data_IF_055448313546
#
_entry.id   IF_055448313546
#
_cell.length_a   1.000
_cell.length_b   1.000
_cell.length_c   1.000
_cell.angle_alpha   90.00
_cell.angle_beta   90.00
_cell.angle_gamma   90.00
#
_symmetry.space_group_name_H-M   'P 1'
#
loop_
_entity.id
_entity.type
_entity.pdbx_description
1 polymer ?
#
# COMPACT_ATOMS: atom_id res chain seq x y z
N UNK A 1 28.35 -12.25 5.89
CA UNK A 1 28.10 -11.76 7.87
C UNK A 1 26.70 -10.44 8.10
N UNK A 2 27.00 -10.14 6.58
CA UNK A 2 26.16 -8.57 7.17
C UNK A 2 24.49 -9.11 6.10
N UNK A 3 24.10 -9.64 5.72
CA UNK A 3 23.08 -9.67 4.67
C UNK A 3 22.10 -8.92 5.54
N UNK A 4 21.58 -9.35 6.78
CA UNK A 4 20.45 -8.43 7.24
C UNK A 4 20.56 -7.11 8.05
N UNK A 5 21.67 -6.75 8.11
CA UNK A 5 21.90 -5.35 8.38
C UNK A 5 22.03 -4.51 6.83
N UNK A 6 22.27 -5.32 6.18
CA UNK A 6 22.47 -4.42 4.68
C UNK A 6 20.58 -3.96 4.16
N UNK A 7 19.88 -5.32 4.64
CA UNK A 7 18.61 -5.26 4.05
C UNK A 7 18.07 -4.22 5.13
N UNK A 8 18.17 -4.08 6.62
CA UNK A 8 17.70 -3.07 7.41
C UNK A 8 17.94 -1.78 6.73
N UNK A 9 19.12 -1.80 6.71
CA UNK A 9 19.69 -0.14 5.92
C UNK A 9 18.32 0.35 4.57
N UNK A 10 18.37 -0.68 3.74
CA UNK A 10 17.67 -0.43 2.44
C UNK A 10 15.99 -0.06 3.07
N UNK A 11 15.62 -0.94 3.94
CA UNK A 11 14.21 -1.00 4.50
C UNK A 11 14.09 0.17 5.01
N UNK A 12 14.82 0.85 5.96
CA UNK A 12 14.97 2.34 6.30
C UNK A 12 14.72 3.26 5.49
N UNK A 13 16.03 3.11 4.70
CA UNK A 13 15.80 4.50 3.82
C UNK A 13 14.70 4.68 2.49
N UNK A 14 13.70 3.11 2.64
CA UNK A 14 12.44 2.90 1.87
C UNK A 14 11.23 3.85 2.79
N UNK A 15 11.42 3.48 4.18
CA UNK A 15 10.20 3.86 4.88
C UNK A 15 10.91 5.46 4.86
N UNK A 16 12.20 6.03 5.51
CA UNK A 16 12.27 7.33 5.73
C UNK A 16 11.81 8.19 3.99
N UNK A 17 12.39 7.85 2.71
CA UNK A 17 11.97 7.79 1.96
C UNK A 17 10.31 8.30 1.42
N UNK A 18 9.42 7.13 2.13
CA UNK A 18 8.02 7.51 2.02
C UNK A 18 7.62 8.69 2.74
N UNK A 19 7.62 8.49 3.76
CA UNK A 19 7.56 9.45 4.73
C UNK A 19 7.76 11.14 4.65
N UNK A 20 9.30 11.16 4.22
CA UNK A 20 9.80 12.70 4.00
C UNK A 20 9.47 13.28 2.34
N UNK A 21 9.13 12.15 1.70
CA UNK A 21 8.39 12.62 0.08
C UNK A 21 7.20 13.23 0.17
N UNK A 22 6.45 12.84 1.65
CA UNK A 22 5.43 13.73 2.04
C UNK A 22 5.49 15.27 2.17
N UNK A 23 6.32 15.16 3.54
CA UNK A 23 6.27 16.44 3.83
C UNK A 23 7.52 17.49 3.16
N UNK A 24 8.50 17.00 2.24
CA UNK A 24 9.08 17.47 1.54
C UNK A 24 7.67 18.14 0.20
N UNK A 25 7.13 17.01 -0.46
CA UNK A 25 6.46 17.60 -1.30
C UNK A 25 5.19 18.69 -1.53
N UNK A 26 4.78 18.15 0.24
CA UNK A 26 3.79 19.55 0.61
C UNK A 26 4.58 20.99 0.79
N UNK A 27 5.57 20.68 0.86
CA UNK A 27 6.17 22.10 1.53
C UNK A 27 6.81 23.06 0.09
N UNK A 28 6.97 22.09 -0.56
CA UNK A 28 8.03 22.30 -2.14
C UNK A 28 6.86 22.69 -2.97
N UNK A 29 5.87 21.98 -2.89
CA UNK A 29 4.45 22.36 -3.49
C UNK A 29 3.70 24.19 -2.99
N UNK A 30 3.94 24.28 -1.80
CA UNK A 30 2.97 25.70 -1.45
C UNK A 30 4.55 26.70 -1.67
N UNK A 31 5.74 26.46 -1.53
CA UNK A 31 6.80 27.45 -1.54
C UNK A 31 7.28 27.51 -3.15
N UNK A 32 6.99 27.10 -4.26
CA UNK A 32 7.59 26.63 -5.27
C UNK A 32 6.56 26.46 -6.36
N UNK A 33 5.32 25.47 -6.03
CA UNK A 33 4.27 25.27 -7.15
C UNK A 33 4.51 23.48 -7.13
N UNK A 34 3.54 23.14 -7.72
CA UNK A 34 3.31 21.51 -8.15
C UNK A 34 4.77 21.13 -9.43
N UNK A 35 4.78 22.05 -10.13
CA UNK A 35 5.23 21.52 -11.50
C UNK A 35 6.90 21.46 -10.79
N UNK A 36 7.68 22.37 -10.54
CA UNK A 36 8.50 22.78 -10.06
C UNK A 36 9.08 21.23 -8.93
N UNK A 37 8.26 20.89 -8.10
CA UNK A 37 8.39 19.33 -7.74
C UNK A 37 8.78 18.23 -8.47
N UNK A 38 7.53 18.24 -9.62
CA UNK A 38 8.39 17.18 -10.36
C UNK A 38 9.76 17.60 -11.25
N UNK A 39 10.17 18.64 -11.37
CA UNK A 39 11.70 19.02 -11.75
C UNK A 39 12.60 18.30 -10.85
N UNK A 40 12.18 18.52 -9.43
CA UNK A 40 12.68 18.22 -8.39
C UNK A 40 13.04 16.94 -8.74
N UNK A 41 11.92 15.92 -8.65
CA UNK A 41 12.02 14.62 -8.40
C UNK A 41 12.19 14.03 -9.93
N UNK A 42 12.33 14.55 -11.08
CA UNK A 42 13.00 14.24 -12.11
C UNK A 42 14.68 14.33 -12.17
N UNK A 43 15.00 15.28 -11.20
CA UNK A 43 16.56 15.65 -11.37
C UNK A 43 17.05 14.70 -10.16
N UNK A 44 16.38 14.33 -8.99
CA UNK A 44 17.02 13.19 -8.16
C UNK A 44 16.63 11.59 -8.89
N UNK A 45 15.76 11.31 -9.55
CA UNK A 45 15.84 9.86 -10.34
C UNK A 45 16.77 9.72 -11.34
N UNK A 46 17.32 11.17 -11.82
CA UNK A 46 18.65 11.20 -12.71
C UNK A 46 19.72 10.73 -11.90
N UNK A 47 19.79 11.58 -10.97
CA UNK A 47 20.91 11.27 -9.90
C UNK A 47 21.10 9.81 -9.39
N UNK A 48 19.96 9.15 -9.12
CA UNK A 48 19.56 7.73 -8.98
C UNK A 48 19.47 6.85 -10.20
N UNK A 49 19.96 7.16 -11.42
CA UNK A 49 19.77 5.95 -12.14
C UNK A 49 21.23 6.33 -12.60
N UNK A 50 21.69 7.36 -12.53
CA UNK A 50 23.33 7.81 -12.58
C UNK A 50 24.51 6.93 -11.53
N UNK A 51 23.75 6.85 -9.97
CA UNK A 51 24.36 6.12 -9.16
C UNK A 51 24.10 4.34 -9.54
N UNK A 52 22.97 4.36 -9.54
CA UNK A 52 22.85 2.69 -9.93
C UNK A 52 23.77 2.43 -11.10
N UNK A 53 23.57 2.96 -12.67
CA UNK A 53 24.90 3.01 -13.31
C UNK A 53 26.22 2.85 -12.89
N UNK A 54 26.68 3.60 -12.01
CA UNK A 54 28.19 3.43 -11.84
C UNK A 54 28.16 2.03 -10.86
N UNK A 55 27.52 1.99 -9.52
CA UNK A 55 27.63 1.41 -8.41
C UNK A 55 27.27 -0.21 -8.58
N UNK A 56 25.97 0.24 -9.35
CA UNK A 56 25.83 -1.32 -9.15
C UNK A 56 26.74 -2.77 -9.84
N UNK A 57 27.10 -3.84 -9.33
CA UNK A 57 28.06 -4.73 -10.38
C UNK A 57 27.18 -5.17 -11.45
N UNK A 58 27.78 -5.56 -11.84
CA UNK A 58 26.86 -6.40 -13.14
C UNK A 58 26.46 -8.04 -12.86
N UNK A 59 25.10 -7.57 -12.48
CA UNK A 59 24.61 -9.17 -12.01
C UNK A 59 23.92 -10.65 -12.90
N UNK A 60 24.37 -11.10 -13.25
CA UNK A 60 23.88 -11.86 -14.10
C UNK A 60 22.49 -12.83 -14.37
N UNK A 61 21.68 -12.52 -14.75
CA UNK A 61 20.25 -13.02 -14.79
C UNK A 61 20.42 -14.79 -14.35
N UNK A 62 19.52 -14.69 -13.57
CA UNK A 62 19.38 -15.90 -12.89
C UNK A 62 18.45 -16.82 -13.77
N UNK A 63 17.82 -16.66 -14.52
CA UNK A 63 16.89 -17.07 -15.51
C UNK A 63 16.98 -17.05 -17.38
N UNK A 64 17.35 -18.10 -17.75
CA UNK A 64 18.02 -18.02 -19.19
C UNK A 64 17.53 -18.36 -19.71
N UNK A 65 16.20 -18.24 -20.07
CA UNK A 65 14.63 -18.38 -20.75
C UNK A 65 14.52 -17.54 -21.47
N UNK A 66 13.39 -17.19 -22.40
CA UNK A 66 12.83 -16.33 -23.22
C UNK A 66 11.82 -15.60 -22.52
N UNK A 67 11.95 -14.01 -22.50
CA UNK A 67 11.26 -13.19 -22.09
C UNK A 67 9.39 -13.84 -22.24
N UNK A 68 9.56 -13.94 -23.18
CA UNK A 68 7.88 -14.86 -23.44
C UNK A 68 7.75 -16.12 -22.95
N UNK A 69 8.80 -17.13 -22.01
CA UNK A 69 8.09 -17.66 -21.30
C UNK A 69 8.17 -17.26 -20.06
N UNK A 70 8.87 -16.40 -19.77
CA UNK A 70 8.75 -15.59 -18.41
C UNK A 70 7.49 -15.64 -18.19
N UNK A 71 7.00 -14.53 -19.18
CA UNK A 71 5.66 -13.90 -19.02
C UNK A 71 4.77 -15.05 -19.01
N UNK A 72 4.77 -16.08 -20.03
CA UNK A 72 3.92 -17.49 -19.77
C UNK A 72 3.74 -17.79 -18.35
N UNK A 73 4.90 -17.98 -17.60
CA UNK A 73 5.13 -18.53 -16.46
C UNK A 73 4.50 -17.89 -15.04
N UNK A 74 4.07 -16.55 -15.57
CA UNK A 74 3.01 -15.70 -14.67
C UNK A 74 1.93 -16.06 -14.91
N UNK A 75 1.32 -16.30 -15.96
CA UNK A 75 -0.25 -16.54 -16.00
C UNK A 75 -0.72 -18.34 -15.88
N UNK A 76 0.44 -19.12 -15.87
CA UNK A 76 0.80 -20.50 -14.96
C UNK A 76 0.57 -20.31 -13.78
N UNK A 77 1.23 -19.74 -12.94
CA UNK A 77 1.62 -19.33 -11.19
C UNK A 77 0.09 -18.96 -10.75
N UNK A 78 -0.77 -18.19 -11.87
CA UNK A 78 -1.56 -17.18 -11.18
C UNK A 78 -2.71 -18.76 -11.38
N UNK A 79 -2.92 -19.65 -12.17
CA UNK A 79 -3.77 -20.51 -12.77
C UNK A 79 -3.20 -21.67 -11.64
N UNK A 80 -2.42 -21.94 -11.04
CA UNK A 80 -2.49 -23.25 -10.32
C UNK A 80 -1.97 -22.90 -9.17
N UNK A 81 -1.95 -21.50 -8.19
CA UNK A 81 -2.12 -20.68 -7.09
C UNK A 81 -3.29 -20.41 -7.18
N UNK A 82 -4.51 -20.63 -6.74
CA UNK A 82 -5.71 -20.36 -6.38
C UNK A 82 -5.46 -19.11 -4.84
N UNK A 83 -4.33 -19.51 -4.15
CA UNK A 83 -4.08 -18.85 -3.34
C UNK A 83 -3.96 -17.52 -3.11
N UNK A 84 -2.52 -17.57 -4.42
CA UNK A 84 -1.88 -16.26 -4.59
C UNK A 84 -3.03 -15.05 -5.14
N UNK A 85 -4.36 -15.73 -5.97
CA UNK A 85 -5.64 -14.70 -6.48
C UNK A 85 -5.89 -13.99 -5.55
N UNK A 86 -6.41 -14.60 -4.74
CA UNK A 86 -7.57 -14.44 -3.62
C UNK A 86 -6.29 -13.45 -2.55
N UNK A 87 -5.16 -13.50 -1.99
CA UNK A 87 -4.28 -12.39 -1.67
C UNK A 87 -4.28 -11.67 -2.13
N UNK A 88 -3.90 -12.06 -3.51
CA UNK A 88 -3.42 -10.55 -3.81
C UNK A 88 -4.64 -9.62 -4.51
N UNK A 89 -5.88 -10.45 -4.53
CA UNK A 89 -7.14 -9.60 -5.20
C UNK A 89 -7.49 -8.50 -4.06
N UNK A 90 -7.41 -9.50 -2.68
CA UNK A 90 -7.97 -8.93 -1.48
C UNK A 90 -7.18 -7.99 -1.17
N UNK A 91 -5.52 -7.76 -0.93
CA UNK A 91 -4.77 -6.37 -0.76
C UNK A 91 -5.20 -5.65 -1.76
N UNK A 92 -5.36 -5.61 -2.99
CA UNK A 92 -5.36 -5.18 -3.86
C UNK A 92 -6.44 -4.33 -3.80
N UNK A 93 -7.56 -4.55 -3.71
CA UNK A 93 -8.93 -3.78 -3.06
C UNK A 93 -9.01 -3.10 -2.13
N UNK A 94 -8.29 -3.55 -0.63
CA UNK A 94 -8.08 -2.98 0.11
C UNK A 94 -7.20 -1.49 0.15
N UNK A 95 -5.94 -1.75 -1.45
CA UNK A 95 -5.19 -0.75 -1.50
C UNK A 95 -5.97 0.24 -2.54
N UNK A 96 -7.06 -0.11 -2.97
CA UNK A 96 -8.08 0.89 -3.59
C UNK A 96 -8.39 1.52 -3.02
N UNK A 97 -9.27 1.46 -1.66
CA UNK A 97 -9.96 2.00 -0.28
C UNK A 97 -8.75 2.86 -0.30
N UNK A 98 -7.80 2.33 0.35
CA UNK A 98 -6.58 3.60 1.08
C UNK A 98 -6.31 4.50 0.08
N UNK A 99 -6.43 4.13 -1.07
CA UNK A 99 -5.69 5.36 -2.29
C UNK A 99 -6.69 6.12 -2.59
N UNK A 100 -7.79 5.54 -2.43
CA UNK A 100 -9.30 6.48 -2.45
C UNK A 100 -9.36 7.51 -1.13
N UNK A 101 -8.68 7.44 0.31
CA UNK A 101 -8.80 8.50 0.85
C UNK A 101 -7.95 9.17 0.49
N UNK A 102 -6.21 8.91 0.21
CA UNK A 102 -5.19 10.10 0.07
C UNK A 102 -5.40 10.72 -1.35
N UNK A 103 -6.29 10.05 -1.88
CA UNK A 103 -5.89 11.00 -3.28
C UNK A 103 -7.36 12.08 -3.50
N UNK A 104 -8.29 12.18 -2.62
CA UNK A 104 -9.01 13.04 -2.39
C UNK A 104 -9.10 13.67 -1.05
N UNK A 105 -7.90 13.72 -0.67
CA UNK A 105 -7.79 13.77 1.15
C UNK A 105 -7.17 15.66 0.56
N UNK A 106 -6.46 16.01 -0.55
CA UNK A 106 -6.42 17.50 -0.68
C UNK A 106 -7.17 18.08 -0.60
N UNK A 107 -8.40 17.57 -1.80
CA UNK A 107 -9.47 18.01 -2.22
C UNK A 107 -10.52 19.02 -0.84
N UNK A 108 -10.56 17.17 0.17
CA UNK A 108 -11.41 17.86 1.13
C UNK A 108 -10.56 19.06 2.43
N UNK A 109 -9.45 18.85 2.14
CA UNK A 109 -8.73 19.58 3.20
C UNK A 109 -8.12 21.26 2.62
N UNK A 110 -8.54 21.31 1.07
CA UNK A 110 -8.66 22.39 0.76
C UNK A 110 -9.97 23.45 0.86
N UNK A 111 -10.76 22.39 1.25
CA UNK A 111 -12.83 23.33 1.34
C UNK A 111 -12.76 23.36 2.87
N UNK A 112 -13.69 23.70 3.04
CA UNK A 112 -14.45 24.41 4.32
C UNK A 112 -14.68 22.86 5.04
N UNK A 113 -14.32 22.79 6.40
CA UNK A 113 -13.83 24.49 7.58
C UNK A 113 -12.17 24.84 7.83
N UNK A 114 -11.45 23.83 6.59
CA UNK A 114 -10.35 23.75 6.70
C UNK A 114 -9.53 24.60 5.74
N UNK A 115 -9.50 24.82 4.89
CA UNK A 115 -8.77 25.84 3.72
C UNK A 115 -7.29 25.38 4.04
N UNK A 116 -6.21 24.45 4.30
CA UNK A 116 -5.52 23.99 4.59
C UNK A 116 -5.03 24.22 2.95
N UNK A 117 -3.65 24.56 3.01
CA UNK A 117 -2.56 24.41 2.52
C UNK A 117 -1.97 23.04 2.06
N UNK A 118 -1.05 22.85 0.91
CA UNK A 118 0.01 21.66 0.74
C UNK A 118 0.41 20.86 1.55
N UNK A 119 1.35 22.13 2.92
CA UNK A 119 2.19 21.79 3.69
C UNK A 119 1.51 20.80 5.02
N UNK A 120 0.27 21.64 5.33
CA UNK A 120 -0.30 20.60 6.42
C UNK A 120 -1.14 19.64 5.73
N UNK A 121 -1.18 19.48 4.34
CA UNK A 121 -1.26 17.93 3.87
C UNK A 121 -0.21 17.00 4.18
N UNK A 122 1.11 17.35 3.48
CA UNK A 122 1.58 17.29 3.99
C UNK A 122 2.20 16.46 5.08
N UNK A 123 2.08 17.29 6.12
CA UNK A 123 2.41 17.02 7.45
C UNK A 123 1.98 15.82 7.90
N UNK A 124 0.20 15.58 7.60
CA UNK A 124 -0.71 14.36 7.94
C UNK A 124 0.22 13.15 7.31
N UNK A 125 1.12 13.27 6.22
CA UNK A 125 1.95 12.65 5.99
C UNK A 125 2.75 11.71 7.45
N UNK A 126 3.20 12.23 7.98
CA UNK A 126 3.91 11.40 9.21
C UNK A 126 2.65 10.91 9.85
N UNK A 127 1.72 10.90 10.16
CA UNK A 127 0.44 9.85 10.21
C UNK A 127 1.18 8.51 10.01
N UNK A 128 1.55 8.58 8.68
CA UNK A 128 2.72 6.96 8.20
C UNK A 128 3.33 6.63 8.83
N UNK A 129 4.48 6.93 9.55
CA UNK A 129 4.82 6.54 10.54
C UNK A 129 4.41 5.62 11.83
N UNK A 130 2.94 5.78 11.88
CA UNK A 130 2.16 4.50 12.90
C UNK A 130 1.85 3.26 11.69
N UNK A 131 1.58 3.45 10.81
CA UNK A 131 2.01 2.66 9.54
C UNK A 131 3.16 1.76 9.51
N UNK A 132 4.37 2.34 9.73
CA UNK A 132 5.15 1.78 9.25
C UNK A 132 6.16 1.37 10.74
N UNK A 133 5.38 1.51 12.10
CA UNK A 133 5.79 0.67 13.17
C UNK A 133 4.96 -0.39 12.79
N UNK A 134 3.31 -0.28 12.42
CA UNK A 134 3.26 -1.65 13.06
C UNK A 134 3.49 -2.80 11.78
N UNK A 135 3.82 -2.18 10.49
CA UNK A 135 5.04 -3.23 9.48
C UNK A 135 5.65 -4.05 10.38
N UNK A 136 6.50 -3.87 11.44
CA UNK A 136 7.13 -4.75 11.83
C UNK A 136 5.97 -5.74 13.00
N UNK A 137 5.54 -5.02 13.52
CA UNK A 137 4.43 -6.17 14.21
C UNK A 137 4.11 -6.87 13.54
N UNK A 138 3.26 -7.01 11.97
CA UNK A 138 2.74 -7.89 11.37
C UNK A 138 3.52 -8.43 10.65
N UNK A 139 5.12 -8.27 10.59
CA UNK A 139 5.82 -9.32 9.82
C UNK A 139 6.03 -10.15 11.13
N UNK A 140 6.43 -9.61 12.31
CA UNK A 140 6.63 -10.68 13.49
C UNK A 140 5.57 -11.66 13.77
N UNK A 141 4.31 -11.32 13.89
CA UNK A 141 3.39 -12.04 14.24
C UNK A 141 2.12 -12.62 13.23
N UNK A 142 2.52 -12.35 12.35
CA UNK A 142 1.84 -12.99 10.82
C UNK A 142 1.54 -15.01 10.96
N UNK A 143 2.90 -15.34 11.20
CA UNK A 143 2.87 -16.71 11.36
C UNK A 143 1.88 -17.00 12.31
N UNK A 144 2.22 -16.39 13.46
CA UNK A 144 1.16 -16.90 15.02
C UNK A 144 -0.25 -16.53 15.22
N UNK A 145 -0.49 -15.16 14.78
CA UNK A 145 -1.53 -14.37 14.47
C UNK A 145 -2.69 -15.46 13.16
N UNK A 146 -2.01 -15.28 12.44
CA UNK A 146 -2.46 -15.89 10.79
C UNK A 146 -3.05 -15.03 9.93
N UNK A 147 -2.60 -15.05 8.31
CA UNK A 147 -3.10 -14.12 7.40
C UNK A 147 -4.70 -13.90 7.73
N UNK A 148 -5.89 -14.60 8.16
CA UNK A 148 -6.95 -14.40 8.22
C UNK A 148 -7.73 -13.19 8.67
N UNK A 149 -6.72 -13.16 10.18
CA UNK A 149 -7.11 -12.47 11.56
C UNK A 149 -6.77 -10.86 11.08
N UNK A 150 -5.45 -10.94 10.69
CA UNK A 150 -4.58 -9.54 10.37
C UNK A 150 -5.66 -9.36 9.01
N UNK A 151 -6.41 -9.89 8.56
CA UNK A 151 -7.39 -9.07 7.41
C UNK A 151 -8.46 -8.47 8.11
N UNK A 152 -9.25 -9.39 8.98
CA UNK A 152 -10.04 -9.05 9.95
C UNK A 152 -10.00 -7.96 10.85
N UNK A 153 -8.82 -7.95 11.03
CA UNK A 153 -8.12 -6.69 12.28
C UNK A 153 -8.46 -4.81 10.97
N UNK A 154 -7.54 -5.50 10.15
CA UNK A 154 -7.11 -4.27 9.05
C UNK A 154 -8.47 -3.91 8.36
N UNK A 155 -9.30 -5.13 7.79
CA UNK A 155 -10.61 -4.37 7.37
C UNK A 155 -11.53 -3.91 8.38
N UNK A 156 -11.42 -3.83 9.88
CA UNK A 156 -12.20 -3.28 10.64
C UNK A 156 -11.80 -1.98 11.07
N UNK A 157 -10.39 -1.75 10.91
CA UNK A 157 -9.82 -0.80 11.17
C UNK A 157 -9.97 0.43 10.22
N UNK A 158 -9.78 -0.41 8.94
CA UNK A 158 -10.41 1.08 8.16
C UNK A 158 -11.93 1.22 7.72
N UNK A 159 -12.53 0.31 7.71
CA UNK A 159 -14.14 0.59 8.28
C UNK A 159 -14.29 1.42 9.50
N UNK A 160 -13.17 1.59 10.43
CA UNK A 160 -13.59 2.64 11.71
C UNK A 160 -13.06 3.93 10.95
N UNK A 161 -11.89 3.68 10.10
CA UNK A 161 -10.99 5.02 9.52
C UNK A 161 -12.16 6.00 8.89
N UNK A 162 -13.14 5.35 7.86
CA UNK A 162 -13.80 5.92 7.28
C UNK A 162 -15.27 6.54 7.95
N UNK A 163 -15.69 5.63 8.96
CA UNK A 163 -16.61 6.16 9.81
C UNK A 163 -15.91 7.26 10.51
N UNK A 164 -14.95 7.56 11.30
CA UNK A 164 -14.35 8.56 11.59
C UNK A 164 -14.18 9.57 10.44
N UNK A 165 -13.63 9.79 9.53
CA UNK A 165 -13.45 10.77 8.55
C UNK A 165 -14.78 11.03 7.50
N UNK A 166 -15.81 10.30 7.75
CA UNK A 166 -17.18 10.53 7.63
C UNK A 166 -18.25 11.62 8.30
N UNK A 167 -18.34 10.75 9.67
CA UNK A 167 -18.69 11.42 11.46
C UNK A 167 -17.97 12.77 11.50
N UNK A 168 -16.80 12.48 11.51
CA UNK A 168 -15.70 13.59 12.33
C UNK A 168 -14.91 14.52 11.11
N UNK A 169 -15.22 14.15 10.13
CA UNK A 169 -14.01 14.64 8.99
C UNK A 169 -14.18 15.98 8.59
N UNK A 170 -14.97 16.65 9.81
CA UNK A 170 -14.86 18.43 9.69
C UNK A 170 -13.80 18.71 10.80
N UNK A 171 -13.13 17.63 11.75
CA UNK A 171 -12.32 18.30 12.42
C UNK A 171 -10.61 17.79 11.67
N UNK A 172 -9.79 18.39 12.73
CA UNK A 172 -8.43 17.74 12.56
C UNK A 172 -8.36 16.50 13.13
N UNK A 173 -8.76 16.23 14.35
CA UNK A 173 -8.97 15.32 15.22
C UNK A 173 -9.86 13.51 14.62
N UNK A 174 -10.51 14.25 14.19
CA UNK A 174 -11.31 13.50 12.97
C UNK A 174 -10.45 13.05 11.52
N UNK A 175 -10.16 13.97 11.08
CA UNK A 175 -8.91 13.45 9.66
C UNK A 175 -7.55 12.64 10.36
N UNK A 176 -6.59 13.13 11.14
CA UNK A 176 -5.75 12.39 12.25
C UNK A 176 -6.07 11.06 12.51
N UNK A 177 -7.49 10.96 12.65
CA UNK A 177 -7.86 9.53 13.42
C UNK A 177 -8.09 8.57 12.53
N UNK A 178 -8.53 9.34 11.54
CA UNK A 178 -9.14 8.34 10.00
C UNK A 178 -7.85 7.79 9.52
N UNK A 179 -6.96 8.81 9.53
CA UNK A 179 -5.65 9.01 8.24
C UNK A 179 -4.82 7.67 9.19
N UNK A 180 -4.75 7.62 10.65
CA UNK A 180 -4.03 6.94 11.52
C UNK A 180 -4.67 5.31 11.35
N UNK A 181 -6.02 5.51 11.68
CA UNK A 181 -6.40 4.13 11.33
C UNK A 181 -6.60 3.48 10.14
N UNK A 182 -6.57 4.20 9.27
CA UNK A 182 -6.70 3.23 7.48
C UNK A 182 -5.24 2.81 7.10
N UNK A 183 -3.62 3.73 7.77
CA UNK A 183 -2.40 3.28 7.62
C UNK A 183 -2.09 1.84 7.51
N UNK A 184 -2.54 1.72 9.59
CA UNK A 184 -2.15 1.00 10.23
C UNK A 184 -3.30 -0.71 9.60
N UNK A 185 -4.58 -0.17 9.29
CA UNK A 185 -5.48 -1.41 9.06
C UNK A 185 -4.68 -1.80 7.62
N UNK A 186 -4.38 -0.98 6.46
CA UNK A 186 -3.50 -1.20 5.55
C UNK A 186 -2.26 -2.26 5.63
N UNK A 187 -1.55 -1.54 6.54
CA UNK A 187 -0.43 -2.64 7.14
C UNK A 187 -0.52 -3.81 7.28
N UNK A 188 -1.71 -4.23 8.10
CA UNK A 188 -2.59 -5.27 8.73
C UNK A 188 -2.67 -6.10 7.05
N UNK A 189 -3.02 -6.04 6.28
CA UNK A 189 -3.65 -6.54 4.90
C UNK A 189 -2.41 -6.73 4.16
N UNK A 190 -1.59 -5.81 4.06
CA UNK A 190 -0.74 -5.55 2.86
C UNK A 190 0.58 -6.70 3.23
N UNK A 191 0.99 -6.31 3.95
CA UNK A 191 2.00 -7.30 4.97
C UNK A 191 1.55 -9.12 5.04
N UNK A 192 0.43 -9.25 5.91
CA UNK A 192 0.04 -10.25 6.05
C UNK A 192 0.11 -11.29 4.53
N UNK A 193 -0.93 -10.54 3.82
CA UNK A 193 -0.82 -11.38 2.34
C UNK A 193 0.40 -11.10 1.66
N UNK A 194 1.32 -10.10 1.52
CA UNK A 194 2.70 -10.40 0.99
C UNK A 194 3.63 -11.41 1.53
N UNK A 195 3.35 -11.30 2.77
CA UNK A 195 4.62 -12.19 3.74
C UNK A 195 3.91 -13.79 3.28
N UNK A 196 2.48 -13.83 3.10
CA UNK A 196 1.99 -15.56 3.06
C UNK A 196 2.03 -15.46 1.40
N UNK A 197 2.44 -14.70 0.26
CA UNK A 197 2.47 -15.31 -0.93
C UNK A 197 3.90 -15.96 -0.96
N UNK A 198 4.83 -15.65 -0.50
CA UNK A 198 6.47 -15.97 -0.97
C UNK A 198 6.36 -17.68 -0.03
N UNK A 199 5.34 -17.67 1.23
CA UNK A 199 5.22 -19.41 1.50
C UNK A 199 4.45 -20.31 0.24
N UNK A 200 4.27 -19.94 -0.58
CA UNK A 200 2.94 -20.58 -1.69
C UNK A 200 4.38 -20.85 -2.59
N UNK A 201 4.79 -20.35 -3.16
CA UNK A 201 6.37 -20.81 -4.35
C UNK A 201 7.62 -20.15 -3.96
N UNK A 202 8.47 -20.82 -2.73
CA UNK A 202 9.77 -19.95 -2.59
C UNK A 202 10.68 -19.94 -3.46
N UNK A 203 10.43 -21.04 -4.79
CA UNK A 203 11.54 -21.32 -5.71
C UNK A 203 10.93 -19.67 -6.88
N UNK A 204 10.12 -19.12 -6.96
CA UNK A 204 9.20 -18.31 -7.60
C UNK A 204 9.08 -17.12 -7.12
N UNK A 205 10.02 -17.05 -6.08
CA UNK A 205 8.96 -15.82 -5.01
C UNK A 205 9.17 -14.28 -5.84
N UNK A 206 9.78 -14.07 -6.58
CA UNK A 206 10.50 -12.77 -7.32
C UNK A 206 8.72 -12.77 -8.91
N UNK A 207 8.15 -13.72 -8.90
CA UNK A 207 7.39 -13.66 -10.18
C UNK A 207 5.92 -13.26 -8.98
N UNK A 208 5.81 -14.22 -7.81
CA UNK A 208 5.04 -14.12 -7.21
C UNK A 208 4.31 -12.96 -6.81
N UNK A 209 5.60 -12.21 -6.23
CA UNK A 209 5.44 -10.66 -6.04
C UNK A 209 5.35 -9.62 -7.01
N UNK A 210 5.79 -10.06 -8.25
CA UNK A 210 5.08 -9.49 -9.56
C UNK A 210 3.99 -9.52 -9.72
N UNK A 211 3.49 -10.74 -9.89
CA UNK A 211 1.85 -10.95 -9.78
C UNK A 211 0.89 -10.10 -8.92
N UNK A 212 1.23 -10.52 -7.39
CA UNK A 212 0.85 -9.58 -6.05
C UNK A 212 0.77 -7.82 -6.38
N UNK A 213 2.10 -7.39 -6.52
CA UNK A 213 2.13 -5.92 -6.92
C UNK A 213 1.23 -5.22 -7.83
N UNK A 214 1.65 -6.29 -9.66
CA UNK A 214 1.06 -5.75 -10.47
C UNK A 214 -0.90 -5.98 -9.76
N UNK A 215 -1.22 -6.53 -9.40
CA UNK A 215 -2.40 -6.35 -8.69
C UNK A 215 -2.79 -6.05 -8.02
N UNK A 216 -2.08 -5.17 -6.42
CA UNK A 216 -1.90 -4.45 -5.56
C UNK A 216 -2.31 -3.01 -6.11
N UNK A 217 -1.31 -2.52 -7.76
CA UNK A 217 -1.31 -1.41 -7.55
C UNK A 217 -2.53 -0.53 -8.54
N UNK A 218 -2.95 -1.97 -9.58
CA UNK A 218 -4.32 -2.17 -10.18
C UNK A 218 -5.15 -1.65 -9.02
N UNK A 219 -5.77 -2.07 -8.42
CA UNK A 219 -6.39 -2.07 -7.34
C UNK A 219 -6.23 -0.80 -7.02
N UNK A 220 -5.20 -0.15 -6.67
CA UNK A 220 -4.79 1.06 -6.25
C UNK A 220 -5.43 2.28 -6.83
N UNK A 221 -5.28 2.22 -8.29
CA UNK A 221 -5.43 2.88 -9.53
C UNK A 221 -6.76 2.68 -9.98
N UNK A 222 -7.48 1.77 -9.60
CA UNK A 222 -9.07 1.68 -9.76
C UNK A 222 -9.66 2.31 -8.71
N UNK A 223 -9.32 2.41 -7.48
CA UNK A 223 -9.22 3.05 -5.92
C UNK A 223 -9.79 4.57 -6.36
N UNK A 224 -8.40 4.85 -6.68
CA UNK A 224 -8.43 6.35 -7.23
C UNK A 224 -9.10 6.84 -8.17
N UNK A 225 -9.58 6.26 -9.35
CA UNK A 225 -9.95 6.78 -10.32
C UNK A 225 -11.30 7.03 -9.90
N UNK A 226 -12.04 5.30 -8.85
CA UNK A 226 -13.48 5.51 -8.52
C UNK A 226 -13.66 6.89 -7.79
N UNK A 227 -12.52 6.81 -6.34
CA UNK A 227 -12.98 7.98 -5.47
C UNK A 227 -12.86 9.69 -6.12
N UNK A 228 -11.93 9.86 -7.51
CA UNK A 228 -11.97 11.09 -8.26
C UNK A 228 -13.68 11.44 -8.92
N UNK A 229 -14.16 10.14 -9.13
CA UNK A 229 -15.78 10.23 -9.77
C UNK A 229 -16.89 10.48 -8.84
N UNK A 230 -16.25 9.96 -8.41
CA UNK A 230 -16.98 9.91 -6.73
C UNK A 230 -17.22 11.36 -6.14
N UNK A 231 -16.20 11.36 -6.02
CA UNK A 231 -15.75 13.35 -5.95
C UNK A 231 -16.97 14.05 -6.50
N UNK A 232 -16.59 13.92 -7.73
CA UNK A 232 -17.32 15.03 -8.75
C UNK A 232 -18.42 14.95 -8.36
N UNK A 233 -19.48 13.82 -8.14
CA UNK A 233 -20.71 13.45 -8.28
C UNK A 233 -21.11 13.67 -6.24
N UNK A 234 -21.01 13.31 -5.66
CA UNK A 234 -21.21 13.56 -4.13
C UNK A 234 -20.38 14.06 -2.92
N UNK A 235 -19.13 14.68 -3.82
CA UNK A 235 -18.11 15.11 -2.59
C UNK A 235 -17.53 14.06 -2.06
N UNK A 236 -17.06 14.67 -0.22
CA UNK A 236 -16.48 13.51 0.33
C UNK A 236 -17.23 12.78 0.61
N UNK A 237 -19.07 12.44 0.76
CA UNK A 237 -19.71 11.31 0.77
C UNK A 237 -19.49 10.25 0.03
N UNK A 238 -19.20 10.86 -1.70
CA UNK A 238 -18.98 9.73 -2.06
C UNK A 238 -17.48 8.67 -2.50
N UNK A 239 -16.56 9.59 -1.83
CA UNK A 239 -15.40 9.14 -1.59
C UNK A 239 -15.76 7.95 -0.33
N UNK A 240 -16.18 8.64 1.01
CA UNK A 240 -16.37 7.74 2.38
C UNK A 240 -17.09 6.57 1.77
N UNK A 241 -18.20 6.65 1.01
CA UNK A 241 -19.11 5.38 0.69
C UNK A 241 -18.59 4.59 -0.32
N UNK A 242 -17.74 4.38 -1.62
CA UNK A 242 -16.57 3.65 -2.26
C UNK A 242 -14.78 3.13 -2.01
N UNK A 243 -14.55 4.00 -0.61
CA UNK A 243 -14.16 3.19 0.45
C UNK A 243 -14.49 2.32 0.64
N UNK A 244 -15.70 2.76 1.77
CA UNK A 244 -16.15 1.97 2.17
C UNK A 244 -16.72 0.44 1.99
N UNK A 245 -17.32 0.19 0.28
CA UNK A 245 -17.61 -0.64 -0.22
C UNK A 245 -16.61 -1.32 -0.76
N UNK A 246 -15.36 -0.77 -0.83
CA UNK A 246 -14.27 -1.82 -1.14
C UNK A 246 -13.66 -2.20 -0.42
N UNK A 247 -13.54 -1.34 0.89
CA UNK A 247 -13.31 -2.37 2.13
C UNK A 247 -14.20 -3.14 2.43
N UNK A 248 -15.50 -3.45 2.34
CA UNK A 248 -16.84 -4.11 2.65
C UNK A 248 -16.30 -5.78 1.51
N UNK A 249 -15.86 -5.14 0.39
CA UNK A 249 -15.70 -6.23 -0.44
C UNK A 249 -13.74 -6.85 -0.05
N UNK A 250 -13.35 -6.29 0.28
CA UNK A 250 -12.29 -6.98 0.60
C UNK A 250 -12.06 -8.17 2.13
N UNK A 251 -13.30 -7.22 2.77
CA UNK A 251 -13.99 -8.50 4.17
C UNK A 251 -14.42 -9.34 3.74
N UNK A 252 -15.32 -9.25 2.89
CA UNK A 252 -16.00 -10.16 1.88
C UNK A 252 -15.53 -11.33 1.59
N UNK A 253 -14.30 -11.20 0.66
CA UNK A 253 -13.44 -12.10 0.29
C UNK A 253 -12.55 -13.09 1.45
N UNK A 254 -12.59 -11.97 2.57
CA UNK A 254 -11.90 -12.72 3.97
C UNK A 254 -12.92 -13.97 4.41
N UNK A 255 -14.17 -13.36 4.49
CA UNK A 255 -15.36 -14.66 5.03
C UNK A 255 -14.87 -15.94 4.31
N UNK A 256 -15.31 -15.18 3.16
CA UNK A 256 -15.66 -16.33 2.18
C UNK A 256 -14.41 -17.58 1.83
N UNK A 257 -13.55 -16.93 1.68
CA UNK A 257 -12.39 -17.79 2.01
C UNK A 257 -11.54 -18.61 3.29
N UNK A 258 -11.95 -20.01 3.25
CA UNK A 258 -11.68 -20.17 4.36
C UNK A 258 -9.71 -20.68 3.77
N UNK A 259 -8.70 -19.89 4.64
CA UNK A 259 -7.51 -20.36 4.44
C UNK A 259 -7.67 -21.76 5.22
N UNK A 260 -6.87 -22.31 4.37
CA UNK A 260 -5.64 -23.88 4.25
C UNK A 260 -5.22 -23.37 5.35
N UNK A 261 -5.04 -23.36 6.84
CA UNK A 261 -4.24 -23.54 7.93
C UNK A 261 -3.09 -24.60 7.04
N UNK A 262 -1.99 -24.41 6.14
CA UNK A 262 -0.69 -25.05 6.28
C UNK A 262 -0.63 -25.54 7.84
N UNK A 263 -1.12 -26.52 8.12
CA UNK A 263 -0.76 -27.55 9.12
C UNK A 263 0.79 -27.38 9.28
N UNK A 264 1.48 -26.56 10.55
CA UNK A 264 2.41 -27.03 11.16
C UNK A 264 2.75 -28.70 11.39
N UNK A 265 2.35 -29.63 10.82
CA UNK A 265 2.96 -30.75 10.43
C UNK A 265 3.93 -31.59 9.64
N UNK A 266 5.30 -31.60 10.02
CA UNK A 266 6.51 -32.36 10.39
C UNK A 266 7.09 -31.11 9.86
N UNK A 267 8.42 -31.40 11.26
CA UNK A 267 9.36 -31.77 11.79
C UNK A 267 9.65 -30.77 13.38
#
# INVERSE_FOLDING_TARGET
ENKGRNVGIVISGLLTGILASRVVSGFVGEVLGWREMYFIAAGMMMLCAIAVLKILPDIQPTFQGKYGDLMKSLFSLIKDYPSLRIYSIRAGIAFGSFLAMWSCLAFKMGQAPFYADSDVIGILGLCGIAGASTASLVGKYVKKVGIRNFNFIGCGLILLAWASLYFCGNTYTGIIAGVLLIDIGMQCIQLSNQTSIFDICPSASNRVNTIFMTTYFTGGSLGTFLAGSCWQIWGWAGVAGIGTVLTLLSLLITICHKEQQLSLIHI
#
